data_IF_056034419755
#
_entry.id   IF_056034419755
#
_cell.length_a   1.000
_cell.length_b   1.000
_cell.length_c   1.000
_cell.angle_alpha   90.00
_cell.angle_beta   90.00
_cell.angle_gamma   90.00
#
_symmetry.space_group_name_H-M   'P 1'
#
loop_
_entity.id
_entity.type
_entity.pdbx_description
1 polymer ?
2 non-polymer ?
3 water ?
#
# COMPACT_ATOMS: atom_id res chain seq x y z
N UNK A 1 -15.82 -3.18 31.59
CA UNK A 1 -15.11 -3.61 30.35
C UNK A 1 -16.09 -4.15 29.30
N UNK A 2 -16.50 -3.28 28.37
CA UNK A 2 -17.40 -3.66 27.27
C UNK A 2 -16.75 -3.50 25.87
N UNK A 3 -15.43 -3.33 25.84
CA UNK A 3 -14.70 -3.10 24.60
C UNK A 3 -13.71 -4.26 24.39
N UNK A 4 -13.31 -4.52 23.14
CA UNK A 4 -12.22 -5.48 22.90
C UNK A 4 -10.90 -5.09 23.54
N UNK A 5 -10.27 -6.07 24.17
CA UNK A 5 -8.90 -5.96 24.68
C UNK A 5 -7.88 -5.52 23.63
N UNK A 6 -8.13 -5.86 22.38
CA UNK A 6 -7.26 -5.51 21.29
C UNK A 6 -8.07 -5.24 20.04
N UNK A 7 -7.65 -4.22 19.27
CA UNK A 7 -8.14 -4.00 17.93
C UNK A 7 -6.96 -3.73 16.96
N UNK A 8 -7.13 -4.09 15.68
CA UNK A 8 -6.19 -3.76 14.59
C UNK A 8 -6.98 -3.70 13.30
N UNK A 9 -7.20 -2.49 12.80
CA UNK A 9 -8.02 -2.29 11.60
C UNK A 9 -7.37 -2.73 10.31
N UNK A 10 -6.04 -2.83 10.29
CA UNK A 10 -5.33 -3.47 9.17
C UNK A 10 -5.89 -4.86 8.86
N UNK A 11 -6.23 -5.60 9.92
CA UNK A 11 -6.79 -6.95 9.78
C UNK A 11 -8.18 -7.03 9.14
N UNK A 12 -8.89 -5.92 9.06
CA UNK A 12 -10.14 -5.86 8.29
C UNK A 12 -9.93 -5.23 6.90
N UNK A 13 -8.68 -5.17 6.46
CA UNK A 13 -8.34 -4.54 5.20
C UNK A 13 -8.80 -3.09 5.08
N UNK A 14 -8.69 -2.31 6.17
CA UNK A 14 -9.17 -0.92 6.20
C UNK A 14 -8.08 0.14 6.19
N UNK A 15 -6.82 -0.30 6.14
CA UNK A 15 -5.70 0.60 6.18
C UNK A 15 -4.91 0.47 4.85
N UNK A 16 -4.54 1.60 4.26
CA UNK A 16 -3.67 1.60 3.10
C UNK A 16 -2.19 1.37 3.48
N UNK A 17 -1.34 1.28 2.46
CA UNK A 17 0.10 1.17 2.67
C UNK A 17 0.65 2.43 3.32
N UNK A 18 1.69 2.23 4.10
CA UNK A 18 2.40 3.28 4.76
C UNK A 18 2.97 4.14 3.66
N UNK A 19 2.89 5.46 3.82
CA UNK A 19 3.45 6.41 2.86
C UNK A 19 4.70 7.09 3.45
N UNK A 20 5.36 7.90 2.63
CA UNK A 20 6.62 8.54 2.98
C UNK A 20 6.43 10.03 2.67
N UNK A 21 6.36 10.87 3.71
CA UNK A 21 6.10 12.29 3.52
C UNK A 21 7.34 13.02 3.01
N UNK A 22 8.52 12.50 3.33
CA UNK A 22 9.78 13.17 3.01
C UNK A 22 9.94 14.49 3.78
N UNK A 23 10.40 15.53 3.07
CA UNK A 23 10.79 16.79 3.72
C UNK A 23 9.66 17.82 3.70
N UNK A 24 8.48 17.37 3.36
CA UNK A 24 7.30 18.20 3.41
C UNK A 24 6.52 17.76 4.67
N UNK A 25 6.09 18.74 5.47
CA UNK A 25 5.46 18.47 6.75
C UNK A 25 3.97 18.26 6.55
N UNK A 26 3.65 17.14 5.90
CA UNK A 26 2.30 16.81 5.50
C UNK A 26 1.71 15.63 6.29
N UNK A 27 2.27 15.36 7.47
CA UNK A 27 1.78 14.31 8.36
C UNK A 27 0.29 14.45 8.73
N UNK A 28 -0.14 15.70 8.89
CA UNK A 28 -1.54 16.05 9.08
C UNK A 28 -2.42 15.65 7.89
N UNK A 29 -1.91 15.76 6.66
CA UNK A 29 -2.69 15.40 5.46
C UNK A 29 -2.76 13.89 5.32
N UNK A 30 -1.68 13.21 5.67
CA UNK A 30 -1.66 11.76 5.71
C UNK A 30 -2.54 11.19 6.81
N UNK A 31 -2.49 11.80 7.98
CA UNK A 31 -3.38 11.40 9.08
C UNK A 31 -4.87 11.47 8.66
N UNK A 32 -5.27 12.61 8.09
CA UNK A 32 -6.63 12.84 7.62
C UNK A 32 -7.13 11.82 6.61
N UNK A 33 -6.38 11.60 5.52
CA UNK A 33 -6.83 10.64 4.50
C UNK A 33 -6.76 9.20 5.00
N UNK A 34 -5.77 8.87 5.80
CA UNK A 34 -5.74 7.57 6.44
C UNK A 34 -7.07 7.28 7.06
N UNK A 35 -7.58 8.19 7.90
CA UNK A 35 -8.85 7.99 8.62
C UNK A 35 -10.07 7.89 7.68
N UNK A 36 -10.09 8.73 6.64
CA UNK A 36 -11.17 8.74 5.69
C UNK A 36 -11.12 7.52 4.75
N UNK A 37 -9.92 7.01 4.49
CA UNK A 37 -9.77 5.75 3.71
C UNK A 37 -10.46 4.57 4.40
N UNK A 38 -10.40 4.49 5.73
CA UNK A 38 -11.09 3.38 6.43
C UNK A 38 -12.60 3.50 6.34
N UNK A 39 -13.11 4.71 6.44
CA UNK A 39 -14.55 4.90 6.41
C UNK A 39 -15.09 4.54 5.02
N UNK A 40 -14.33 4.88 3.99
CA UNK A 40 -14.69 4.59 2.61
C UNK A 40 -14.70 3.08 2.35
N UNK A 41 -13.76 2.35 2.94
CA UNK A 41 -13.71 0.88 2.80
C UNK A 41 -14.91 0.20 3.45
N UNK A 42 -15.17 0.57 4.72
CA UNK A 42 -16.37 0.12 5.45
C UNK A 42 -17.64 0.36 4.64
N UNK A 43 -17.76 1.58 4.14
CA UNK A 43 -18.86 1.99 3.26
C UNK A 43 -18.93 1.21 1.95
N UNK A 44 -17.82 1.19 1.19
CA UNK A 44 -17.89 0.77 -0.22
C UNK A 44 -17.30 -0.59 -0.52
N UNK A 45 -16.65 -1.20 0.46
CA UNK A 45 -15.87 -2.42 0.23
C UNK A 45 -14.56 -2.21 -0.51
N UNK A 46 -14.31 -1.01 -1.03
CA UNK A 46 -13.09 -0.72 -1.79
C UNK A 46 -12.05 0.02 -0.92
N UNK A 47 -10.82 -0.49 -0.93
CA UNK A 47 -9.75 0.17 -0.19
C UNK A 47 -9.01 1.01 -1.21
N UNK A 48 -9.19 2.34 -1.14
CA UNK A 48 -8.49 3.26 -2.06
C UNK A 48 -7.71 4.37 -1.35
N UNK A 49 -6.39 4.45 -1.57
CA UNK A 49 -5.60 5.62 -1.16
C UNK A 49 -6.14 6.94 -1.70
N UNK A 50 -6.32 7.89 -0.78
CA UNK A 50 -6.84 9.21 -1.06
C UNK A 50 -5.69 10.18 -1.04
N UNK A 51 -5.92 11.33 -1.70
CA UNK A 51 -4.90 12.28 -2.05
C UNK A 51 -4.52 13.27 -0.92
N UNK A 52 -3.47 12.92 -0.16
CA UNK A 52 -2.91 13.86 0.81
C UNK A 52 -2.46 15.17 0.15
N UNK A 53 -2.00 15.08 -1.10
CA UNK A 53 -1.52 16.25 -1.89
C UNK A 53 -2.63 17.22 -2.21
N UNK A 54 -3.82 16.69 -2.43
CA UNK A 54 -5.05 17.46 -2.61
C UNK A 54 -5.28 18.39 -1.39
N UNK A 55 -5.07 17.83 -0.21
CA UNK A 55 -5.20 18.55 1.04
C UNK A 55 -4.13 19.64 1.15
N UNK A 56 -2.87 19.26 0.91
CA UNK A 56 -1.74 20.20 0.96
C UNK A 56 -1.97 21.38 0.03
N UNK A 57 -2.33 21.11 -1.23
CA UNK A 57 -2.55 22.16 -2.23
C UNK A 57 -3.84 22.97 -2.08
N UNK A 58 -4.89 22.38 -1.49
CA UNK A 58 -6.24 22.97 -1.59
C UNK A 58 -6.88 23.38 -0.27
N UNK A 59 -6.61 22.62 0.78
CA UNK A 59 -7.10 22.95 2.12
C UNK A 59 -6.04 23.88 2.78
N UNK A 60 -6.00 25.12 2.30
CA UNK A 60 -4.94 26.04 2.71
C UNK A 60 -5.45 27.10 3.72
N UNK A 61 -5.38 28.37 3.34
CA UNK A 61 -5.46 29.50 4.28
C UNK A 61 -6.85 29.73 4.87
N UNK A 62 -7.89 29.47 4.08
CA UNK A 62 -9.27 29.44 4.56
C UNK A 62 -9.49 28.43 5.68
N UNK A 63 -8.64 27.40 5.78
CA UNK A 63 -8.79 26.34 6.77
C UNK A 63 -7.68 26.38 7.81
N UNK A 64 -6.88 27.44 7.82
CA UNK A 64 -5.83 27.61 8.82
C UNK A 64 -4.61 26.70 8.66
N UNK A 65 -4.45 26.14 7.46
CA UNK A 65 -3.37 25.20 7.15
C UNK A 65 -2.34 25.87 6.22
N UNK A 66 -1.09 25.40 6.31
CA UNK A 66 0.04 26.00 5.60
C UNK A 66 0.76 24.98 4.73
N UNK A 67 0.04 23.97 4.23
CA UNK A 67 0.65 22.92 3.40
C UNK A 67 1.79 22.16 4.04
N UNK A 68 2.97 22.21 3.41
CA UNK A 68 4.18 21.56 3.90
C UNK A 68 4.71 22.17 5.19
N UNK A 69 4.24 23.36 5.55
CA UNK A 69 4.52 23.94 6.86
C UNK A 69 3.48 23.61 7.93
N UNK A 70 2.58 22.68 7.65
CA UNK A 70 1.69 22.14 8.67
C UNK A 70 0.25 22.54 8.49
N UNK A 71 -0.60 21.95 9.31
CA UNK A 71 -2.03 22.15 9.25
C UNK A 71 -2.70 21.17 10.20
N UNK A 72 -4.01 21.06 10.10
CA UNK A 72 -4.82 20.28 11.02
C UNK A 72 -5.72 19.32 10.24
N UNK A 73 -5.95 18.15 10.82
CA UNK A 73 -6.88 17.16 10.28
C UNK A 73 -8.34 17.59 10.35
N UNK A 74 -8.74 18.26 11.43
CA UNK A 74 -10.12 18.70 11.56
C UNK A 74 -10.55 19.63 10.42
N UNK A 75 -9.67 20.56 10.04
CA UNK A 75 -9.96 21.49 8.95
C UNK A 75 -9.67 20.87 7.60
N UNK A 76 -8.84 19.81 7.56
CA UNK A 76 -8.72 19.02 6.32
C UNK A 76 -10.09 18.38 5.97
N UNK A 77 -10.74 17.84 7.01
CA UNK A 77 -12.10 17.26 6.90
C UNK A 77 -13.12 18.29 6.51
N UNK A 78 -13.01 19.51 7.04
CA UNK A 78 -13.98 20.56 6.71
C UNK A 78 -13.88 20.95 5.23
N UNK A 79 -12.66 21.07 4.73
CA UNK A 79 -12.41 21.24 3.30
C UNK A 79 -13.09 20.17 2.43
N UNK A 80 -13.00 18.91 2.84
CA UNK A 80 -13.48 17.80 2.06
C UNK A 80 -15.01 17.82 2.03
N UNK A 81 -15.59 18.20 3.17
CA UNK A 81 -17.02 18.51 3.25
C UNK A 81 -17.35 19.68 2.31
N UNK A 82 -16.75 20.84 2.55
CA UNK A 82 -17.08 22.04 1.76
C UNK A 82 -16.90 21.84 0.24
N UNK A 83 -15.83 21.14 -0.14
CA UNK A 83 -15.45 20.89 -1.52
C UNK A 83 -16.32 19.81 -2.18
N UNK A 84 -17.02 19.04 -1.35
CA UNK A 84 -17.88 17.94 -1.77
C UNK A 84 -17.03 16.86 -2.44
N UNK A 85 -15.86 16.59 -1.85
CA UNK A 85 -15.02 15.49 -2.28
C UNK A 85 -13.51 15.64 -2.17
N UNK A 86 -12.84 14.53 -2.41
CA UNK A 86 -11.41 14.49 -2.45
C UNK A 86 -11.02 13.45 -3.49
N UNK A 87 -9.94 13.75 -4.23
CA UNK A 87 -9.44 12.89 -5.30
C UNK A 87 -8.71 11.67 -4.76
N UNK A 88 -8.62 10.63 -5.57
CA UNK A 88 -7.83 9.45 -5.22
C UNK A 88 -6.38 9.86 -5.26
N UNK A 89 -5.56 9.16 -4.49
CA UNK A 89 -4.13 9.37 -4.53
C UNK A 89 -3.56 9.07 -5.92
N UNK A 90 -4.10 8.06 -6.61
CA UNK A 90 -3.56 7.69 -7.95
C UNK A 90 -3.86 8.78 -9.00
N UNK A 91 -4.95 9.52 -8.86
CA UNK A 91 -5.24 10.63 -9.80
C UNK A 91 -4.48 11.91 -9.43
N UNK A 92 -4.08 12.01 -8.16
CA UNK A 92 -3.54 13.23 -7.59
C UNK A 92 -2.43 12.85 -6.60
N UNK A 93 -1.30 12.36 -7.14
CA UNK A 93 -0.23 11.77 -6.33
C UNK A 93 0.59 12.77 -5.54
N UNK A 94 1.22 12.26 -4.48
CA UNK A 94 2.01 13.06 -3.55
C UNK A 94 3.38 13.44 -4.13
N UNK A 95 3.69 14.73 -4.14
CA UNK A 95 4.97 15.23 -4.64
C UNK A 95 5.90 15.78 -3.56
N UNK A 96 5.44 15.78 -2.30
CA UNK A 96 6.23 16.34 -1.19
C UNK A 96 6.60 17.83 -1.39
N UNK A 97 5.71 18.61 -1.99
CA UNK A 97 5.87 20.07 -2.04
C UNK A 97 4.51 20.77 -2.22
N UNK A 98 4.50 22.08 -1.99
CA UNK A 98 3.31 22.90 -2.13
C UNK A 98 3.04 23.16 -3.61
N UNK A 99 1.83 22.88 -4.09
CA UNK A 99 1.50 23.16 -5.50
C UNK A 99 0.23 23.94 -5.64
N UNK A 100 -0.02 24.43 -6.85
CA UNK A 100 -1.34 24.97 -7.16
C UNK A 100 -2.37 23.87 -6.94
N UNK A 101 -3.57 24.30 -6.55
CA UNK A 101 -4.69 23.40 -6.34
C UNK A 101 -5.20 22.90 -7.69
N UNK A 102 -5.28 21.57 -7.80
CA UNK A 102 -5.60 20.90 -9.04
C UNK A 102 -6.68 19.85 -8.84
N UNK A 103 -7.51 20.03 -7.80
CA UNK A 103 -8.66 19.14 -7.62
C UNK A 103 -9.49 19.10 -8.90
N UNK A 104 -9.93 17.89 -9.26
CA UNK A 104 -10.83 17.70 -10.38
C UNK A 104 -11.92 16.77 -9.90
N UNK A 105 -13.16 17.23 -9.95
CA UNK A 105 -14.28 16.44 -9.47
C UNK A 105 -14.49 15.13 -10.22
N UNK A 106 -14.06 15.04 -11.49
CA UNK A 106 -14.14 13.76 -12.23
C UNK A 106 -13.37 12.63 -11.53
N UNK A 107 -12.39 12.99 -10.72
CA UNK A 107 -11.56 12.01 -10.03
C UNK A 107 -11.85 11.82 -8.55
N UNK A 108 -12.91 12.46 -8.06
CA UNK A 108 -13.38 12.24 -6.70
C UNK A 108 -13.51 10.75 -6.35
N UNK A 109 -12.83 10.32 -5.30
CA UNK A 109 -12.87 8.93 -4.83
C UNK A 109 -13.48 8.77 -3.43
N UNK A 110 -13.68 9.87 -2.73
CA UNK A 110 -14.40 9.85 -1.48
C UNK A 110 -15.02 11.20 -1.24
N UNK A 111 -15.88 11.19 -0.25
CA UNK A 111 -16.58 12.36 0.21
C UNK A 111 -16.52 12.34 1.75
N UNK A 112 -16.95 13.43 2.38
CA UNK A 112 -17.02 13.48 3.84
C UNK A 112 -18.33 14.13 4.26
N UNK A 113 -19.05 13.48 5.16
CA UNK A 113 -20.32 14.01 5.63
C UNK A 113 -20.11 14.96 6.81
N UNK A 114 -19.14 14.62 7.65
CA UNK A 114 -18.98 15.21 8.97
C UNK A 114 -17.73 14.65 9.66
N UNK A 115 -17.30 15.32 10.70
CA UNK A 115 -16.28 14.77 11.54
C UNK A 115 -16.59 15.09 13.00
N UNK A 116 -15.94 14.33 13.89
CA UNK A 116 -16.11 14.41 15.34
C UNK A 116 -14.72 14.59 15.98
N UNK A 117 -14.59 15.53 16.91
CA UNK A 117 -13.36 15.69 17.69
C UNK A 117 -13.62 15.07 19.04
N UNK A 118 -12.60 14.46 19.61
CA UNK A 118 -12.75 13.88 20.92
C UNK A 118 -12.20 14.82 22.01
N UNK A 119 -12.70 14.69 23.25
CA UNK A 119 -12.15 15.47 24.36
C UNK A 119 -10.66 15.25 24.63
N UNK A 120 -9.97 16.30 25.05
CA UNK A 120 -8.52 16.25 25.20
C UNK A 120 -8.14 15.32 26.32
N UNK A 121 -7.12 14.49 26.08
CA UNK A 121 -6.51 13.69 27.13
C UNK A 121 -7.29 12.46 27.59
N UNK A 122 -8.41 12.16 26.91
CA UNK A 122 -9.28 11.06 27.31
C UNK A 122 -8.98 9.77 26.54
N UNK A 123 -8.19 8.89 27.15
CA UNK A 123 -7.70 7.67 26.52
C UNK A 123 -8.75 6.54 26.50
N UNK A 124 -9.68 6.60 27.45
CA UNK A 124 -10.84 5.73 27.44
C UNK A 124 -11.83 6.11 26.32
N UNK A 125 -11.99 7.41 26.03
CA UNK A 125 -12.85 7.82 24.91
C UNK A 125 -12.20 7.51 23.54
N UNK A 126 -10.90 7.77 23.43
CA UNK A 126 -10.17 7.40 22.26
C UNK A 126 -10.31 5.91 21.97
N UNK A 127 -10.10 5.08 22.99
CA UNK A 127 -10.24 3.64 22.86
C UNK A 127 -11.62 3.23 22.36
N UNK A 128 -12.66 3.92 22.81
CA UNK A 128 -14.02 3.63 22.38
C UNK A 128 -14.23 4.01 20.90
N UNK A 129 -13.76 5.19 20.51
CA UNK A 129 -13.85 5.58 19.11
C UNK A 129 -13.10 4.57 18.21
N UNK A 130 -11.94 4.06 18.64
CA UNK A 130 -11.17 3.15 17.78
C UNK A 130 -11.87 1.78 17.66
N UNK A 131 -12.38 1.22 18.77
CA UNK A 131 -13.17 -0.02 18.74
C UNK A 131 -14.45 0.10 17.90
N UNK A 132 -15.20 1.18 18.11
CA UNK A 132 -16.54 1.29 17.58
C UNK A 132 -16.67 2.09 16.31
N UNK A 133 -15.67 2.88 15.92
CA UNK A 133 -15.81 3.75 14.73
C UNK A 133 -14.75 3.53 13.66
N UNK A 134 -13.50 3.39 14.08
CA UNK A 134 -12.44 3.10 13.14
C UNK A 134 -11.19 3.83 13.51
N UNK A 135 -10.18 3.80 12.63
CA UNK A 135 -8.97 4.57 12.82
C UNK A 135 -9.20 6.05 13.16
N UNK A 136 -8.47 6.57 14.13
CA UNK A 136 -8.65 7.98 14.59
C UNK A 136 -7.37 8.78 14.31
N UNK A 137 -7.57 9.90 13.63
CA UNK A 137 -6.52 10.88 13.41
C UNK A 137 -6.13 11.54 14.71
N UNK A 138 -4.84 11.53 15.01
CA UNK A 138 -4.31 12.15 16.20
C UNK A 138 -3.04 12.94 15.87
N UNK A 139 -2.69 13.83 16.80
CA UNK A 139 -1.37 14.43 16.85
C UNK A 139 -0.60 13.72 17.94
N UNK A 140 0.71 13.69 17.79
CA UNK A 140 1.65 13.29 18.84
C UNK A 140 2.78 14.30 18.88
N UNK A 141 3.53 14.25 19.99
CA UNK A 141 4.79 14.98 20.14
C UNK A 141 5.88 14.05 19.63
N UNK A 142 6.33 14.31 18.42
CA UNK A 142 7.36 13.49 17.80
C UNK A 142 8.73 14.18 17.76
N UNK A 143 8.91 15.23 18.54
CA UNK A 143 10.19 15.97 18.56
C UNK A 143 11.17 15.37 19.55
N UNK A 144 11.60 14.16 19.28
CA UNK A 144 12.59 13.47 20.11
C UNK A 144 13.34 12.49 19.25
N UNK A 145 14.69 12.52 19.32
CA UNK A 145 15.53 11.53 18.67
C UNK A 145 15.05 10.11 18.85
N UNK A 146 14.65 9.72 20.07
CA UNK A 146 14.15 8.35 20.34
C UNK A 146 12.93 7.94 19.49
N UNK A 147 12.15 8.93 19.06
CA UNK A 147 11.02 8.71 18.17
C UNK A 147 11.53 8.42 16.78
N UNK A 148 12.41 9.30 16.32
CA UNK A 148 13.04 9.17 15.00
C UNK A 148 13.79 7.87 14.85
N UNK A 149 14.35 7.41 15.96
CA UNK A 149 15.22 6.26 15.96
C UNK A 149 14.47 5.00 16.36
N UNK A 150 13.14 5.09 16.53
CA UNK A 150 12.35 3.94 17.02
C UNK A 150 12.33 2.76 16.03
N UNK A 151 12.55 1.55 16.56
CA UNK A 151 12.65 0.34 15.76
C UNK A 151 11.53 -0.62 16.12
N UNK A 152 11.35 -0.90 17.41
CA UNK A 152 10.33 -1.84 17.87
C UNK A 152 10.02 -1.73 19.35
N UNK A 153 8.94 -2.41 19.73
CA UNK A 153 8.47 -2.43 21.12
C UNK A 153 7.50 -1.29 21.38
N UNK A 154 7.11 -1.15 22.64
CA UNK A 154 6.16 -0.11 23.04
C UNK A 154 7.00 1.12 23.41
N UNK A 155 6.87 2.18 22.60
CA UNK A 155 7.56 3.44 22.80
C UNK A 155 7.14 4.16 24.09
N UNK A 156 8.11 4.56 24.90
CA UNK A 156 7.85 5.45 26.00
C UNK A 156 9.05 6.38 26.11
N UNK A 157 8.79 7.68 26.04
CA UNK A 157 9.81 8.68 26.19
C UNK A 157 9.47 9.58 27.39
N UNK A 158 10.26 9.49 28.50
CA UNK A 158 10.10 10.32 29.69
C UNK A 158 9.91 11.81 29.46
N UNK A 159 10.65 12.39 28.53
CA UNK A 159 10.57 13.83 28.30
C UNK A 159 9.52 14.20 27.23
N UNK A 160 8.72 13.23 26.80
CA UNK A 160 7.64 13.51 25.84
C UNK A 160 6.63 14.45 26.49
N UNK A 161 6.09 15.39 25.72
CA UNK A 161 5.04 16.28 26.19
C UNK A 161 3.67 15.99 25.53
N UNK A 162 2.64 16.62 26.08
CA UNK A 162 1.28 16.56 25.51
C UNK A 162 1.03 17.62 24.44
N UNK A 163 2.01 18.49 24.21
CA UNK A 163 1.95 19.44 23.09
C UNK A 163 2.30 18.76 21.76
N UNK A 164 1.34 18.67 20.87
CA UNK A 164 1.49 17.89 19.66
C UNK A 164 1.96 18.75 18.51
N UNK A 165 2.63 18.08 17.57
CA UNK A 165 3.27 18.71 16.45
C UNK A 165 3.44 17.77 15.24
N UNK A 166 2.79 16.60 15.27
CA UNK A 166 2.96 15.56 14.25
C UNK A 166 1.69 14.73 14.07
N UNK A 167 1.21 14.65 12.84
CA UNK A 167 -0.03 13.93 12.52
C UNK A 167 0.17 12.44 12.22
N UNK A 168 -0.54 11.61 12.96
CA UNK A 168 -0.47 10.15 12.79
C UNK A 168 -1.89 9.53 12.83
N UNK A 169 -1.98 8.23 12.61
CA UNK A 169 -3.29 7.55 12.57
C UNK A 169 -3.31 6.45 13.60
N UNK A 170 -4.32 6.45 14.48
CA UNK A 170 -4.49 5.34 15.43
C UNK A 170 -5.36 4.30 14.76
N UNK A 171 -4.77 3.15 14.46
CA UNK A 171 -5.46 2.04 13.79
C UNK A 171 -5.76 0.86 14.74
N UNK A 172 -5.35 0.96 15.99
CA UNK A 172 -5.62 -0.11 16.93
C UNK A 172 -5.05 0.09 18.31
N UNK A 173 -5.15 -0.96 19.12
CA UNK A 173 -4.62 -0.91 20.47
C UNK A 173 -4.54 -2.32 21.00
N UNK A 174 -3.73 -2.53 22.01
CA UNK A 174 -3.61 -3.87 22.60
C UNK A 174 -2.62 -3.84 23.73
N UNK A 175 -2.07 -5.00 24.03
CA UNK A 175 -1.12 -5.21 25.14
C UNK A 175 -0.02 -6.15 24.69
N UNK A 176 1.22 -5.66 24.64
CA UNK A 176 2.38 -6.45 24.21
C UNK A 176 3.34 -6.65 25.38
N UNK A 177 3.32 -7.85 25.96
CA UNK A 177 4.28 -8.26 27.00
C UNK A 177 4.28 -7.36 28.22
N UNK A 178 3.11 -7.28 28.86
CA UNK A 178 2.87 -6.38 29.99
C UNK A 178 2.49 -4.95 29.65
N UNK A 179 2.67 -4.53 28.40
CA UNK A 179 2.57 -3.11 28.06
C UNK A 179 1.42 -2.84 27.13
N UNK A 180 0.41 -2.15 27.63
CA UNK A 180 -0.65 -1.60 26.82
C UNK A 180 -0.09 -0.57 25.83
N UNK A 181 -0.56 -0.61 24.59
CA UNK A 181 -0.09 0.32 23.55
C UNK A 181 -1.25 0.77 22.63
N UNK A 182 -1.02 1.86 21.91
CA UNK A 182 -1.81 2.24 20.74
C UNK A 182 -0.98 1.87 19.54
N UNK A 183 -1.63 1.33 18.52
CA UNK A 183 -0.97 0.96 17.27
C UNK A 183 -1.15 2.12 16.29
N UNK A 184 -0.02 2.68 15.86
CA UNK A 184 0.01 3.95 15.18
C UNK A 184 0.68 3.83 13.83
N UNK A 185 0.03 4.34 12.83
CA UNK A 185 0.55 4.38 11.51
C UNK A 185 1.14 5.75 11.23
N UNK A 186 2.43 5.77 10.97
CA UNK A 186 3.15 6.99 10.64
C UNK A 186 3.25 7.16 9.11
N UNK A 187 3.68 8.32 8.67
CA UNK A 187 4.00 8.58 7.26
C UNK A 187 5.50 8.84 7.01
N UNK A 188 6.33 7.96 7.58
CA UNK A 188 7.78 7.98 7.32
C UNK A 188 8.32 6.78 6.52
N UNK A 189 7.46 6.14 5.74
CA UNK A 189 7.80 4.93 5.01
C UNK A 189 7.90 3.67 5.86
N UNK A 190 8.33 2.59 5.19
CA UNK A 190 8.33 1.23 5.73
C UNK A 190 9.55 0.94 6.59
N UNK A 191 10.58 1.75 6.44
CA UNK A 191 11.81 1.53 7.17
C UNK A 191 11.74 2.17 8.56
N UNK A 192 10.76 3.04 8.81
CA UNK A 192 10.51 3.50 10.17
C UNK A 192 9.81 2.42 11.00
N UNK A 193 10.37 2.12 12.16
CA UNK A 193 9.76 1.23 13.15
C UNK A 193 9.36 -0.16 12.69
N UNK A 194 8.12 -0.54 12.98
CA UNK A 194 7.61 -1.87 12.65
C UNK A 194 6.82 -1.84 11.33
N UNK A 195 7.59 -1.92 10.23
CA UNK A 195 7.15 -1.72 8.85
C UNK A 195 6.26 -0.49 8.64
N UNK A 196 6.67 0.60 9.30
CA UNK A 196 6.04 1.89 9.17
C UNK A 196 5.13 2.26 10.34
N UNK A 197 5.00 1.35 11.31
CA UNK A 197 4.17 1.54 12.48
C UNK A 197 5.00 1.76 13.75
N UNK A 198 4.37 2.38 14.73
CA UNK A 198 4.92 2.55 16.06
C UNK A 198 3.83 2.18 17.07
N UNK A 199 4.20 1.34 18.04
CA UNK A 199 3.34 1.08 19.18
C UNK A 199 3.73 2.00 20.32
N UNK A 200 2.81 2.87 20.70
CA UNK A 200 3.06 3.86 21.70
C UNK A 200 2.32 3.54 22.97
N UNK A 201 2.98 3.86 24.08
CA UNK A 201 2.45 3.65 25.44
C UNK A 201 1.03 4.19 25.61
N UNK A 202 0.16 3.36 26.19
CA UNK A 202 -1.25 3.67 26.39
C UNK A 202 -1.63 3.58 27.87
N UNK A 203 -2.56 4.45 28.27
CA UNK A 203 -2.93 4.69 29.66
C UNK A 203 -1.73 5.11 30.52
N UNK A 204 -0.94 6.02 29.98
CA UNK A 204 0.28 6.51 30.59
C UNK A 204 0.27 8.03 30.63
N UNK A 205 -0.86 8.58 31.07
CA UNK A 205 -0.97 10.00 31.26
C UNK A 205 -0.98 10.81 29.97
N UNK A 206 -1.73 10.35 28.98
CA UNK A 206 -1.75 10.99 27.65
C UNK A 206 -0.34 11.12 27.10
N UNK A 207 0.37 9.99 27.11
CA UNK A 207 1.76 9.93 26.70
C UNK A 207 2.03 10.38 25.27
N UNK A 208 2.86 11.41 25.14
CA UNK A 208 3.14 12.08 23.87
C UNK A 208 1.93 12.79 23.27
N UNK A 209 0.87 12.96 24.05
CA UNK A 209 -0.26 13.78 23.66
C UNK A 209 -1.11 13.07 22.64
N UNK A 210 -1.11 11.76 22.73
CA UNK A 210 -1.77 10.91 21.74
C UNK A 210 -3.31 11.15 21.71
N UNK A 211 -3.88 11.36 22.88
CA UNK A 211 -5.32 11.66 23.10
C UNK A 211 -5.61 13.17 23.21
N UNK A 212 -4.63 14.02 22.90
CA UNK A 212 -4.83 15.49 23.05
C UNK A 212 -5.83 16.01 22.02
N UNK A 213 -5.64 15.64 20.75
CA UNK A 213 -6.59 16.10 19.70
C UNK A 213 -6.97 15.00 18.69
N UNK A 214 -7.77 14.03 19.15
CA UNK A 214 -8.30 13.07 18.21
C UNK A 214 -9.51 13.61 17.44
N UNK A 215 -9.64 13.21 16.19
CA UNK A 215 -10.85 13.39 15.41
C UNK A 215 -10.98 12.27 14.38
N UNK A 216 -12.22 12.03 13.94
CA UNK A 216 -12.47 11.03 12.90
C UNK A 216 -13.61 11.47 12.02
N UNK A 217 -13.50 11.19 10.72
CA UNK A 217 -14.50 11.55 9.74
C UNK A 217 -15.57 10.49 9.62
N UNK A 218 -16.67 10.87 8.97
CA UNK A 218 -17.73 9.94 8.61
C UNK A 218 -18.23 10.21 7.20
N UNK A 219 -18.53 9.12 6.50
CA UNK A 219 -19.25 9.15 5.22
C UNK A 219 -20.62 8.49 5.47
N UNK A 220 -21.69 9.26 5.46
CA UNK A 220 -23.03 8.69 5.68
C UNK A 220 -23.66 8.23 4.33
N UNK A 221 -24.56 7.25 4.40
CA UNK A 221 -25.39 6.77 3.26
C UNK A 221 -26.00 7.94 2.48
N UNK B 2 -6.29 -8.59 -34.22
CA UNK B 2 -6.93 -7.35 -33.68
C UNK B 2 -6.91 -7.30 -32.14
N UNK B 3 -5.77 -6.90 -31.59
CA UNK B 3 -5.63 -6.71 -30.15
C UNK B 3 -5.83 -5.22 -29.85
N UNK B 4 -6.21 -4.88 -28.62
CA UNK B 4 -6.19 -3.47 -28.25
C UNK B 4 -4.78 -2.87 -28.42
N UNK B 5 -4.72 -1.61 -28.88
CA UNK B 5 -3.43 -0.91 -29.09
C UNK B 5 -2.81 -0.51 -27.75
N UNK B 6 -3.66 -0.28 -26.76
CA UNK B 6 -3.25 0.00 -25.39
C UNK B 6 -4.12 -0.73 -24.38
N UNK B 7 -3.48 -1.23 -23.34
CA UNK B 7 -4.15 -1.86 -22.21
C UNK B 7 -3.59 -1.32 -20.90
N UNK B 8 -4.48 -1.11 -19.93
CA UNK B 8 -4.09 -0.73 -18.58
C UNK B 8 -5.07 -1.32 -17.58
N UNK B 9 -4.66 -2.37 -16.90
CA UNK B 9 -5.56 -3.03 -15.98
C UNK B 9 -5.99 -2.20 -14.74
N UNK B 10 -5.28 -1.10 -14.44
CA UNK B 10 -5.64 -0.25 -13.29
C UNK B 10 -6.98 0.43 -13.48
N UNK B 11 -7.30 0.68 -14.75
CA UNK B 11 -8.59 1.24 -15.15
C UNK B 11 -9.79 0.32 -14.86
N UNK B 12 -9.54 -0.97 -14.75
CA UNK B 12 -10.58 -1.92 -14.34
C UNK B 12 -10.58 -2.19 -12.84
N UNK B 13 -9.77 -1.46 -12.08
CA UNK B 13 -9.66 -1.69 -10.64
C UNK B 13 -9.17 -3.07 -10.29
N UNK B 14 -8.23 -3.61 -11.09
CA UNK B 14 -7.74 -5.01 -10.94
C UNK B 14 -6.36 -5.10 -10.29
N UNK B 15 -5.82 -3.93 -9.94
CA UNK B 15 -4.45 -3.82 -9.48
C UNK B 15 -4.47 -3.18 -8.11
N UNK B 16 -3.94 -3.87 -7.11
CA UNK B 16 -3.82 -3.31 -5.76
C UNK B 16 -2.73 -2.21 -5.71
N UNK B 17 -2.67 -1.53 -4.57
CA UNK B 17 -1.61 -0.57 -4.29
C UNK B 17 -0.21 -1.20 -4.34
N UNK B 18 0.73 -0.39 -4.79
CA UNK B 18 2.13 -0.77 -4.92
C UNK B 18 2.69 -1.06 -3.55
N UNK B 19 3.39 -2.19 -3.42
CA UNK B 19 3.94 -2.61 -2.14
C UNK B 19 5.44 -2.25 -2.03
N UNK B 20 6.03 -2.53 -0.86
CA UNK B 20 7.43 -2.21 -0.56
C UNK B 20 8.10 -3.48 -0.01
N UNK B 21 8.97 -4.08 -0.80
CA UNK B 21 9.59 -5.35 -0.42
C UNK B 21 10.70 -5.16 0.62
N UNK B 22 11.34 -3.99 0.60
CA UNK B 22 12.40 -3.68 1.57
C UNK B 22 13.67 -4.46 1.29
N UNK B 23 14.38 -4.83 2.34
CA UNK B 23 15.64 -5.56 2.22
C UNK B 23 15.46 -7.06 1.93
N UNK B 24 14.22 -7.52 1.84
CA UNK B 24 13.97 -8.91 1.56
C UNK B 24 13.65 -9.09 0.07
N UNK B 25 14.27 -10.08 -0.56
CA UNK B 25 14.15 -10.28 -2.02
C UNK B 25 12.90 -11.02 -2.38
N UNK B 26 11.74 -10.43 -2.05
CA UNK B 26 10.46 -11.10 -2.19
C UNK B 26 9.74 -10.67 -3.48
N UNK B 27 10.44 -9.98 -4.39
CA UNK B 27 9.87 -9.50 -5.66
C UNK B 27 9.02 -10.54 -6.39
N UNK B 28 9.52 -11.77 -6.42
CA UNK B 28 8.80 -12.89 -6.99
C UNK B 28 7.45 -13.22 -6.35
N UNK B 29 7.33 -12.98 -5.06
CA UNK B 29 6.07 -13.20 -4.32
C UNK B 29 5.10 -12.06 -4.52
N UNK B 30 5.61 -10.84 -4.56
CA UNK B 30 4.80 -9.69 -4.95
C UNK B 30 4.30 -9.81 -6.39
N UNK B 31 5.19 -10.18 -7.30
CA UNK B 31 4.78 -10.46 -8.69
C UNK B 31 3.66 -11.50 -8.74
N UNK B 32 3.80 -12.58 -7.95
CA UNK B 32 2.83 -13.67 -7.95
C UNK B 32 1.48 -13.27 -7.35
N UNK B 33 1.46 -12.63 -6.18
CA UNK B 33 0.16 -12.25 -5.62
C UNK B 33 -0.51 -11.20 -6.50
N UNK B 34 0.28 -10.31 -7.04
CA UNK B 34 -0.19 -9.27 -7.94
C UNK B 34 -1.03 -9.79 -9.08
N UNK B 35 -0.56 -10.83 -9.74
CA UNK B 35 -1.26 -11.46 -10.86
C UNK B 35 -2.53 -12.22 -10.41
N UNK B 36 -2.45 -12.87 -9.26
CA UNK B 36 -3.58 -13.60 -8.71
C UNK B 36 -4.66 -12.64 -8.21
N UNK B 37 -4.24 -11.49 -7.63
CA UNK B 37 -5.18 -10.46 -7.16
C UNK B 37 -6.11 -9.98 -8.28
N UNK B 38 -5.59 -9.85 -9.50
CA UNK B 38 -6.39 -9.34 -10.61
C UNK B 38 -7.46 -10.33 -11.03
N UNK B 39 -7.08 -11.61 -10.97
CA UNK B 39 -7.96 -12.73 -11.32
C UNK B 39 -9.03 -12.94 -10.26
N UNK B 40 -8.72 -12.65 -9.00
CA UNK B 40 -9.70 -12.71 -7.92
C UNK B 40 -10.71 -11.56 -8.10
N UNK B 41 -10.22 -10.37 -8.45
CA UNK B 41 -11.11 -9.27 -8.77
C UNK B 41 -12.03 -9.57 -9.95
N UNK B 42 -11.49 -10.10 -11.04
CA UNK B 42 -12.31 -10.50 -12.18
C UNK B 42 -13.42 -11.47 -11.81
N UNK B 43 -13.04 -12.51 -11.08
CA UNK B 43 -13.96 -13.55 -10.64
C UNK B 43 -15.01 -13.07 -9.63
N UNK B 44 -14.56 -12.37 -8.59
CA UNK B 44 -15.40 -12.05 -7.42
C UNK B 44 -15.87 -10.60 -7.32
N UNK B 45 -15.19 -9.69 -8.01
CA UNK B 45 -15.48 -8.26 -7.91
C UNK B 45 -14.81 -7.56 -6.73
N UNK B 46 -14.15 -8.33 -5.86
CA UNK B 46 -13.37 -7.75 -4.77
C UNK B 46 -11.90 -7.64 -5.18
N UNK B 47 -11.30 -6.48 -4.85
CA UNK B 47 -9.84 -6.29 -4.93
C UNK B 47 -9.25 -6.48 -3.54
N UNK B 48 -8.58 -7.60 -3.29
CA UNK B 48 -7.93 -7.78 -2.00
C UNK B 48 -6.46 -8.09 -2.20
N UNK B 49 -5.60 -7.38 -1.46
CA UNK B 49 -4.19 -7.72 -1.35
C UNK B 49 -3.97 -9.12 -0.77
N UNK B 50 -3.25 -9.95 -1.54
CA UNK B 50 -2.94 -11.31 -1.09
C UNK B 50 -1.60 -11.37 -0.36
N UNK B 51 -1.37 -12.44 0.37
CA UNK B 51 -0.21 -12.52 1.25
C UNK B 51 1.07 -12.93 0.53
N UNK B 52 1.92 -11.92 0.25
CA UNK B 52 3.27 -12.13 -0.21
C UNK B 52 4.11 -12.90 0.82
N UNK B 53 3.83 -12.65 2.10
CA UNK B 53 4.58 -13.27 3.20
C UNK B 53 4.30 -14.76 3.31
N UNK B 54 3.05 -15.10 3.10
CA UNK B 54 2.59 -16.51 2.96
C UNK B 54 3.43 -17.26 1.90
N UNK B 55 3.80 -16.61 0.80
CA UNK B 55 4.66 -17.24 -0.20
C UNK B 55 6.11 -17.34 0.27
N UNK B 56 6.63 -16.28 0.88
CA UNK B 56 7.98 -16.27 1.47
C UNK B 56 8.13 -17.36 2.56
N UNK B 57 7.12 -17.53 3.39
CA UNK B 57 7.25 -18.44 4.54
C UNK B 57 6.97 -19.90 4.19
N UNK B 58 6.06 -20.09 3.25
CA UNK B 58 5.46 -21.42 3.03
C UNK B 58 5.86 -22.11 1.73
N UNK B 59 6.09 -21.33 0.68
CA UNK B 59 6.53 -21.86 -0.61
C UNK B 59 8.08 -21.87 -0.65
N UNK B 60 8.66 -22.86 0.02
CA UNK B 60 10.10 -22.87 0.27
C UNK B 60 10.85 -23.85 -0.66
N UNK B 61 11.67 -24.74 -0.08
CA UNK B 61 12.69 -25.46 -0.86
C UNK B 61 12.08 -26.54 -1.75
N UNK B 62 10.92 -27.06 -1.34
CA UNK B 62 10.17 -28.00 -2.18
C UNK B 62 9.65 -27.36 -3.47
N UNK B 63 9.54 -26.03 -3.48
CA UNK B 63 9.12 -25.28 -4.67
C UNK B 63 10.26 -24.56 -5.38
N UNK B 64 11.50 -24.86 -4.96
CA UNK B 64 12.70 -24.27 -5.56
C UNK B 64 13.00 -22.86 -5.10
N UNK B 65 12.33 -22.44 -4.03
CA UNK B 65 12.33 -21.05 -3.57
C UNK B 65 13.13 -20.87 -2.27
N UNK B 66 13.73 -19.69 -2.10
CA UNK B 66 14.60 -19.39 -0.96
C UNK B 66 14.13 -18.15 -0.17
N UNK B 67 12.80 -17.98 -0.08
CA UNK B 67 12.20 -16.92 0.69
C UNK B 67 12.75 -15.56 0.34
N UNK B 68 13.44 -14.93 1.31
CA UNK B 68 14.02 -13.60 1.10
C UNK B 68 15.28 -13.59 0.24
N UNK B 69 15.82 -14.77 -0.12
CA UNK B 69 16.91 -14.88 -1.12
C UNK B 69 16.42 -15.21 -2.56
N UNK B 70 15.10 -15.25 -2.77
CA UNK B 70 14.58 -15.36 -4.13
C UNK B 70 13.72 -16.59 -4.40
N UNK B 71 13.04 -16.55 -5.52
CA UNK B 71 12.18 -17.67 -5.92
C UNK B 71 11.51 -17.39 -7.23
N UNK B 72 10.54 -18.22 -7.58
CA UNK B 72 9.90 -18.18 -8.88
C UNK B 72 8.40 -18.03 -8.70
N UNK B 73 7.78 -17.23 -9.56
CA UNK B 73 6.32 -17.08 -9.53
C UNK B 73 5.56 -18.38 -9.91
N UNK B 74 6.05 -19.10 -10.92
CA UNK B 74 5.43 -20.36 -11.37
C UNK B 74 5.30 -21.36 -10.23
N UNK B 75 6.38 -21.55 -9.46
CA UNK B 75 6.34 -22.47 -8.36
C UNK B 75 5.56 -21.89 -7.17
N UNK B 76 5.47 -20.57 -7.09
CA UNK B 76 4.58 -19.93 -6.10
C UNK B 76 3.09 -20.28 -6.38
N UNK B 77 2.70 -20.18 -7.66
CA UNK B 77 1.34 -20.56 -8.09
C UNK B 77 1.09 -22.01 -7.82
N UNK B 78 2.10 -22.84 -8.07
CA UNK B 78 1.99 -24.25 -7.75
C UNK B 78 1.77 -24.46 -6.25
N UNK B 79 2.52 -23.79 -5.40
CA UNK B 79 2.25 -23.81 -3.96
C UNK B 79 0.78 -23.45 -3.66
N UNK B 80 0.26 -22.37 -4.25
CA UNK B 80 -1.11 -21.96 -4.05
C UNK B 80 -2.10 -23.04 -4.55
N UNK B 81 -1.87 -23.61 -5.74
CA UNK B 81 -2.65 -24.78 -6.18
C UNK B 81 -2.56 -25.94 -5.16
N UNK B 82 -1.33 -26.31 -4.77
CA UNK B 82 -1.10 -27.50 -3.94
C UNK B 82 -1.68 -27.30 -2.54
N UNK B 83 -1.57 -26.09 -2.04
CA UNK B 83 -2.00 -25.71 -0.70
C UNK B 83 -3.52 -25.54 -0.61
N UNK B 84 -4.18 -25.47 -1.76
CA UNK B 84 -5.62 -25.20 -1.83
C UNK B 84 -5.98 -23.83 -1.20
N UNK B 85 -5.04 -22.87 -1.28
CA UNK B 85 -5.28 -21.50 -0.86
C UNK B 85 -4.06 -20.63 -0.58
N UNK B 86 -4.33 -19.33 -0.46
CA UNK B 86 -3.37 -18.33 0.07
C UNK B 86 -4.14 -17.34 0.97
N UNK B 87 -3.50 -16.85 2.01
CA UNK B 87 -4.13 -15.93 2.95
C UNK B 87 -4.12 -14.51 2.38
N UNK B 88 -5.06 -13.70 2.85
CA UNK B 88 -5.04 -12.26 2.68
C UNK B 88 -3.81 -11.65 3.31
N UNK B 89 -3.37 -10.53 2.73
CA UNK B 89 -2.33 -9.68 3.31
C UNK B 89 -2.70 -9.14 4.72
N UNK B 90 -4.00 -8.94 4.94
CA UNK B 90 -4.58 -8.47 6.20
C UNK B 90 -4.48 -9.51 7.31
N UNK B 91 -4.56 -10.79 6.96
CA UNK B 91 -4.44 -11.86 7.94
C UNK B 91 -2.99 -12.31 8.17
N UNK B 92 -2.14 -12.15 7.16
CA UNK B 92 -0.77 -12.65 7.16
C UNK B 92 0.06 -11.51 6.58
N UNK B 93 0.37 -10.50 7.43
CA UNK B 93 1.10 -9.31 6.95
C UNK B 93 2.58 -9.50 6.63
N UNK B 94 3.08 -8.56 5.82
CA UNK B 94 4.45 -8.55 5.32
C UNK B 94 5.46 -7.93 6.32
N UNK B 95 6.47 -8.71 6.69
CA UNK B 95 7.46 -8.32 7.68
C UNK B 95 8.85 -8.16 7.09
N UNK B 96 9.02 -8.50 5.80
CA UNK B 96 10.31 -8.40 5.13
C UNK B 96 11.38 -9.25 5.79
N UNK B 97 10.96 -10.36 6.39
CA UNK B 97 11.86 -11.34 6.99
C UNK B 97 11.37 -12.72 6.58
N UNK B 98 12.26 -13.69 6.66
CA UNK B 98 11.87 -15.09 6.58
C UNK B 98 11.31 -15.48 7.94
N UNK B 99 10.14 -16.16 7.94
CA UNK B 99 9.51 -16.70 9.15
C UNK B 99 9.05 -18.14 8.96
N UNK B 100 8.73 -18.80 10.07
CA UNK B 100 8.05 -20.10 10.02
C UNK B 100 6.75 -19.97 9.21
N UNK B 101 6.36 -21.05 8.55
CA UNK B 101 5.07 -21.08 7.88
C UNK B 101 3.90 -20.99 8.86
N UNK B 102 3.07 -19.97 8.68
CA UNK B 102 1.96 -19.69 9.59
C UNK B 102 0.67 -19.57 8.82
N UNK B 103 0.59 -20.25 7.68
CA UNK B 103 -0.65 -20.36 6.91
C UNK B 103 -1.81 -20.95 7.72
N UNK B 104 -2.96 -20.30 7.64
CA UNK B 104 -4.21 -20.79 8.26
C UNK B 104 -5.32 -20.70 7.20
N UNK B 105 -5.88 -21.84 6.82
CA UNK B 105 -6.90 -21.87 5.79
C UNK B 105 -8.13 -21.02 6.14
N UNK B 106 -8.40 -20.83 7.42
CA UNK B 106 -9.58 -20.07 7.84
C UNK B 106 -9.56 -18.62 7.30
N UNK B 107 -8.37 -18.09 7.01
CA UNK B 107 -8.20 -16.74 6.48
C UNK B 107 -7.87 -16.72 5.00
N UNK B 108 -7.97 -17.88 4.34
CA UNK B 108 -7.78 -17.96 2.90
C UNK B 108 -8.62 -16.93 2.18
N UNK B 109 -7.97 -16.12 1.35
CA UNK B 109 -8.66 -15.09 0.56
C UNK B 109 -8.71 -15.41 -0.96
N UNK B 110 -7.86 -16.30 -1.43
CA UNK B 110 -7.92 -16.72 -2.82
C UNK B 110 -7.44 -18.15 -2.95
N UNK B 111 -7.57 -18.63 -4.17
CA UNK B 111 -7.33 -20.00 -4.54
C UNK B 111 -6.69 -19.89 -5.92
N UNK B 112 -6.01 -20.94 -6.37
CA UNK B 112 -5.46 -20.95 -7.73
C UNK B 112 -5.75 -22.29 -8.41
N UNK B 113 -6.28 -22.25 -9.64
CA UNK B 113 -6.70 -23.51 -10.31
C UNK B 113 -5.58 -24.08 -11.17
N UNK B 114 -4.96 -23.21 -11.97
CA UNK B 114 -3.79 -23.55 -12.78
C UNK B 114 -3.06 -22.27 -13.13
N UNK B 115 -1.84 -22.40 -13.64
CA UNK B 115 -1.09 -21.30 -14.23
C UNK B 115 -0.62 -21.69 -15.63
N UNK B 116 -0.19 -20.71 -16.40
CA UNK B 116 0.28 -20.91 -17.74
C UNK B 116 1.58 -20.17 -17.92
N UNK B 117 2.60 -20.84 -18.48
CA UNK B 117 3.90 -20.25 -18.83
C UNK B 117 3.95 -19.90 -20.29
N UNK B 118 4.44 -18.71 -20.62
CA UNK B 118 4.53 -18.25 -22.00
C UNK B 118 5.93 -18.53 -22.61
N UNK B 119 5.98 -18.71 -23.95
CA UNK B 119 7.26 -18.93 -24.62
C UNK B 119 8.24 -17.75 -24.51
N UNK B 120 9.49 -18.08 -24.25
CA UNK B 120 10.56 -17.13 -24.00
C UNK B 120 10.75 -16.21 -25.19
N UNK B 121 10.86 -14.92 -24.93
CA UNK B 121 11.22 -13.94 -25.96
C UNK B 121 10.10 -13.41 -26.83
N UNK B 122 8.89 -13.95 -26.66
CA UNK B 122 7.74 -13.69 -27.54
C UNK B 122 6.85 -12.59 -26.95
N UNK B 123 7.08 -11.35 -27.39
CA UNK B 123 6.40 -10.17 -26.90
C UNK B 123 5.00 -10.06 -27.53
N UNK B 124 4.82 -10.66 -28.70
CA UNK B 124 3.48 -10.80 -29.29
C UNK B 124 2.58 -11.74 -28.48
N UNK B 125 3.14 -12.83 -27.95
CA UNK B 125 2.38 -13.72 -27.08
C UNK B 125 2.07 -13.07 -25.72
N UNK B 126 3.05 -12.37 -25.13
CA UNK B 126 2.83 -11.62 -23.88
C UNK B 126 1.71 -10.60 -24.04
N UNK B 127 1.77 -9.81 -25.10
CA UNK B 127 0.75 -8.81 -25.39
C UNK B 127 -0.67 -9.40 -25.45
N UNK B 128 -0.82 -10.50 -26.17
CA UNK B 128 -2.09 -11.19 -26.27
C UNK B 128 -2.57 -11.62 -24.90
N UNK B 129 -1.69 -12.21 -24.10
CA UNK B 129 -2.00 -12.61 -22.73
C UNK B 129 -2.41 -11.41 -21.86
N UNK B 130 -1.65 -10.31 -21.91
CA UNK B 130 -2.04 -9.12 -21.14
C UNK B 130 -3.42 -8.60 -21.63
N UNK B 131 -3.69 -8.69 -22.94
CA UNK B 131 -4.95 -8.17 -23.52
C UNK B 131 -6.13 -9.04 -23.14
N UNK B 132 -5.94 -10.35 -23.19
CA UNK B 132 -7.06 -11.27 -23.16
C UNK B 132 -7.15 -12.00 -21.85
N UNK B 133 -6.13 -11.90 -20.99
CA UNK B 133 -6.16 -12.64 -19.74
C UNK B 133 -6.03 -11.77 -18.49
N UNK B 134 -5.13 -10.79 -18.52
CA UNK B 134 -4.96 -9.96 -17.35
C UNK B 134 -3.51 -9.69 -17.10
N UNK B 135 -3.20 -9.08 -15.96
CA UNK B 135 -1.78 -8.86 -15.62
C UNK B 135 -0.97 -10.17 -15.58
N UNK B 136 0.28 -10.08 -16.06
CA UNK B 136 1.22 -11.21 -16.22
C UNK B 136 2.49 -11.05 -15.34
N UNK B 137 2.80 -12.05 -14.53
CA UNK B 137 4.05 -12.13 -13.77
C UNK B 137 5.23 -12.31 -14.71
N UNK B 138 6.22 -11.42 -14.64
CA UNK B 138 7.43 -11.59 -15.41
C UNK B 138 8.65 -11.21 -14.58
N UNK B 139 9.80 -11.67 -15.03
CA UNK B 139 11.07 -11.27 -14.47
C UNK B 139 11.69 -10.26 -15.38
N UNK B 140 12.51 -9.40 -14.80
CA UNK B 140 13.30 -8.43 -15.59
C UNK B 140 14.72 -8.53 -15.13
N UNK B 141 15.63 -8.01 -15.96
CA UNK B 141 17.00 -7.75 -15.54
C UNK B 141 17.05 -6.37 -14.89
N UNK B 142 17.04 -6.35 -13.55
CA UNK B 142 16.98 -5.13 -12.77
C UNK B 142 18.34 -4.67 -12.21
N UNK B 143 19.44 -5.31 -12.61
CA UNK B 143 20.77 -5.05 -12.04
C UNK B 143 21.53 -3.97 -12.77
N UNK B 144 20.93 -2.80 -12.82
CA UNK B 144 21.50 -1.63 -13.44
C UNK B 144 21.10 -0.43 -12.62
N UNK B 145 22.09 0.41 -12.28
CA UNK B 145 21.83 1.65 -11.59
C UNK B 145 20.67 2.44 -12.22
N UNK B 146 20.64 2.52 -13.56
CA UNK B 146 19.57 3.19 -14.33
C UNK B 146 18.15 2.68 -14.01
N UNK B 147 18.07 1.42 -13.59
CA UNK B 147 16.83 0.83 -13.10
C UNK B 147 16.48 1.37 -11.72
N UNK B 148 17.37 1.16 -10.75
CA UNK B 148 17.15 1.68 -9.39
C UNK B 148 16.83 3.17 -9.37
N UNK B 149 17.51 3.90 -10.22
CA UNK B 149 17.42 5.34 -10.32
C UNK B 149 16.34 5.83 -11.29
N UNK B 150 15.45 4.96 -11.76
CA UNK B 150 14.48 5.34 -12.80
C UNK B 150 13.38 6.23 -12.22
N UNK B 151 13.03 7.28 -12.96
CA UNK B 151 12.05 8.29 -12.51
C UNK B 151 10.83 8.33 -13.40
N UNK B 152 11.06 8.42 -14.71
CA UNK B 152 9.97 8.54 -15.68
C UNK B 152 10.38 8.29 -17.11
N UNK B 153 9.38 8.11 -17.97
CA UNK B 153 9.57 7.87 -19.38
C UNK B 153 9.62 6.40 -19.73
N UNK B 154 9.94 6.10 -20.98
CA UNK B 154 10.07 4.71 -21.41
C UNK B 154 11.51 4.24 -21.18
N UNK B 155 11.70 3.32 -20.24
CA UNK B 155 13.00 2.77 -19.88
C UNK B 155 13.67 1.94 -21.01
N UNK B 156 14.92 2.31 -21.34
CA UNK B 156 15.77 1.56 -22.25
C UNK B 156 17.24 1.61 -21.81
N UNK B 157 17.77 0.46 -21.41
CA UNK B 157 19.13 0.32 -20.94
C UNK B 157 19.93 -0.55 -21.93
N UNK B 158 20.83 0.06 -22.73
CA UNK B 158 21.70 -0.64 -23.70
C UNK B 158 22.42 -1.88 -23.14
N UNK B 159 22.91 -1.78 -21.91
CA UNK B 159 23.53 -2.93 -21.22
C UNK B 159 22.58 -3.96 -20.64
N UNK B 160 21.28 -3.79 -20.84
CA UNK B 160 20.31 -4.74 -20.30
C UNK B 160 20.46 -6.10 -20.97
N UNK B 161 20.42 -7.17 -20.16
CA UNK B 161 20.43 -8.55 -20.66
C UNK B 161 19.07 -9.27 -20.50
N UNK B 162 18.91 -10.41 -21.15
CA UNK B 162 17.68 -11.18 -21.11
C UNK B 162 17.64 -12.19 -19.96
N UNK B 163 18.71 -12.22 -19.15
CA UNK B 163 18.75 -13.01 -17.91
C UNK B 163 18.11 -12.27 -16.72
N UNK B 164 16.97 -12.79 -16.25
CA UNK B 164 16.11 -12.09 -15.30
C UNK B 164 16.46 -12.42 -13.85
N UNK B 165 16.23 -11.47 -12.97
CA UNK B 165 16.67 -11.60 -11.58
C UNK B 165 15.78 -10.80 -10.59
N UNK B 166 14.63 -10.33 -11.07
CA UNK B 166 13.72 -9.50 -10.30
C UNK B 166 12.27 -9.69 -10.79
N UNK B 167 11.33 -9.99 -9.89
CA UNK B 167 9.95 -10.21 -10.26
C UNK B 167 9.13 -8.93 -10.28
N UNK B 168 8.45 -8.67 -11.40
CA UNK B 168 7.54 -7.54 -11.49
C UNK B 168 6.20 -8.00 -12.11
N UNK B 169 5.25 -7.07 -12.29
CA UNK B 169 3.94 -7.43 -12.86
C UNK B 169 3.61 -6.54 -14.08
N UNK B 170 3.33 -7.18 -15.21
CA UNK B 170 2.88 -6.45 -16.37
C UNK B 170 1.37 -6.24 -16.21
N UNK B 171 0.96 -5.00 -15.97
CA UNK B 171 -0.46 -4.65 -15.85
C UNK B 171 -0.97 -3.91 -17.09
N UNK B 172 -0.12 -3.73 -18.08
CA UNK B 172 -0.56 -3.03 -19.29
C UNK B 172 0.53 -2.90 -20.32
N UNK B 173 0.19 -2.24 -21.41
CA UNK B 173 1.13 -1.88 -22.47
C UNK B 173 0.51 -0.73 -23.19
N UNK B 174 1.35 0.05 -23.86
CA UNK B 174 0.84 1.15 -24.61
C UNK B 174 1.97 1.75 -25.39
N UNK B 175 1.82 3.04 -25.67
CA UNK B 175 2.65 3.76 -26.59
C UNK B 175 2.70 5.23 -26.15
N UNK B 176 3.90 5.80 -26.14
CA UNK B 176 4.12 7.20 -25.80
C UNK B 176 4.69 7.87 -27.04
N UNK B 177 3.85 8.55 -27.81
CA UNK B 177 4.27 9.16 -29.09
C UNK B 177 5.02 8.18 -30.00
N UNK B 178 4.47 6.98 -30.14
CA UNK B 178 5.11 5.97 -30.98
C UNK B 178 6.13 5.10 -30.28
N UNK B 179 6.68 5.53 -29.14
CA UNK B 179 7.59 4.63 -28.39
C UNK B 179 6.77 3.61 -27.59
N UNK B 180 6.83 2.36 -28.00
CA UNK B 180 6.05 1.30 -27.36
C UNK B 180 6.64 0.88 -26.01
N UNK B 181 5.77 0.61 -25.05
CA UNK B 181 6.24 0.17 -23.74
C UNK B 181 5.32 -0.86 -23.10
N UNK B 182 5.89 -1.55 -22.12
CA UNK B 182 5.14 -2.41 -21.22
C UNK B 182 4.96 -1.60 -19.94
N UNK B 183 3.78 -1.69 -19.34
CA UNK B 183 3.46 -0.89 -18.14
C UNK B 183 3.67 -1.78 -16.93
N UNK B 184 4.75 -1.55 -16.19
CA UNK B 184 5.21 -2.51 -15.16
C UNK B 184 5.00 -1.99 -13.72
N UNK B 185 4.36 -2.80 -12.89
CA UNK B 185 4.23 -2.53 -11.48
C UNK B 185 5.39 -3.17 -10.74
N UNK B 186 6.09 -2.39 -9.91
CA UNK B 186 7.25 -2.87 -9.15
C UNK B 186 6.83 -3.02 -7.68
N UNK B 187 7.74 -3.50 -6.83
CA UNK B 187 7.47 -3.61 -5.39
C UNK B 187 8.47 -2.79 -4.58
N UNK B 188 8.71 -1.56 -5.04
CA UNK B 188 9.64 -0.63 -4.39
C UNK B 188 8.96 0.62 -3.83
N UNK B 189 7.67 0.52 -3.51
CA UNK B 189 6.88 1.65 -3.03
C UNK B 189 6.58 2.72 -4.08
N UNK B 190 6.01 3.84 -3.63
CA UNK B 190 5.55 4.92 -4.52
C UNK B 190 6.66 5.85 -4.97
N UNK B 191 7.78 5.85 -4.27
CA UNK B 191 8.86 6.75 -4.63
C UNK B 191 9.71 6.22 -5.74
N UNK B 192 9.52 4.95 -6.13
CA UNK B 192 10.19 4.43 -7.30
C UNK B 192 9.42 4.83 -8.58
N UNK B 193 10.13 5.41 -9.53
CA UNK B 193 9.58 5.65 -10.85
C UNK B 193 8.32 6.48 -10.87
N UNK B 194 7.33 6.03 -11.62
CA UNK B 194 6.10 6.80 -11.84
C UNK B 194 5.03 6.24 -10.95
N UNK B 195 5.11 6.61 -9.68
CA UNK B 195 4.19 6.20 -8.64
C UNK B 195 4.26 4.70 -8.31
N UNK B 196 5.46 4.15 -8.43
CA UNK B 196 5.67 2.73 -8.25
C UNK B 196 5.74 1.90 -9.52
N UNK B 197 5.51 2.52 -10.68
CA UNK B 197 5.58 1.86 -12.00
C UNK B 197 6.77 2.31 -12.88
N UNK B 198 7.18 1.42 -13.78
CA UNK B 198 8.19 1.71 -14.78
C UNK B 198 7.56 1.30 -16.12
N UNK B 199 7.64 2.18 -17.11
CA UNK B 199 7.30 1.80 -18.49
C UNK B 199 8.60 1.38 -19.15
N UNK B 200 8.65 0.13 -19.59
CA UNK B 200 9.85 -0.42 -20.18
C UNK B 200 9.64 -0.63 -21.65
N UNK B 201 10.74 -0.60 -22.40
CA UNK B 201 10.74 -0.75 -23.86
C UNK B 201 10.11 -2.06 -24.31
N UNK B 202 9.23 -1.93 -25.31
CA UNK B 202 8.44 -3.05 -25.87
C UNK B 202 8.81 -3.20 -27.34
N UNK B 203 8.83 -4.45 -27.80
CA UNK B 203 9.24 -4.76 -29.16
C UNK B 203 10.63 -4.21 -29.50
N UNK B 204 11.56 -4.44 -28.59
CA UNK B 204 12.92 -4.00 -28.69
C UNK B 204 13.81 -5.17 -28.33
N UNK B 205 13.47 -6.35 -28.84
CA UNK B 205 14.32 -7.53 -28.70
C UNK B 205 14.29 -8.17 -27.33
N UNK B 206 13.09 -8.28 -26.74
CA UNK B 206 12.92 -8.83 -25.39
C UNK B 206 13.79 -8.02 -24.39
N UNK B 207 13.59 -6.70 -24.42
CA UNK B 207 14.41 -5.79 -23.62
C UNK B 207 14.32 -6.02 -22.10
N UNK B 208 15.48 -6.24 -21.50
CA UNK B 208 15.60 -6.58 -20.09
C UNK B 208 15.03 -7.95 -19.71
N UNK B 209 14.62 -8.71 -20.71
CA UNK B 209 14.19 -10.08 -20.48
C UNK B 209 12.77 -10.12 -19.97
N UNK B 210 12.04 -9.07 -20.28
CA UNK B 210 10.65 -8.87 -19.87
C UNK B 210 9.74 -10.05 -20.34
N UNK B 211 9.99 -10.52 -21.56
CA UNK B 211 9.27 -11.68 -22.15
C UNK B 211 10.01 -13.04 -22.01
N UNK B 212 11.03 -13.10 -21.15
CA UNK B 212 11.84 -14.31 -21.05
C UNK B 212 11.07 -15.40 -20.30
N UNK B 213 10.58 -15.08 -19.10
CA UNK B 213 9.71 -16.00 -18.36
C UNK B 213 8.37 -15.42 -17.83
N UNK B 214 7.43 -15.09 -18.75
CA UNK B 214 6.07 -14.74 -18.27
C UNK B 214 5.22 -15.96 -17.80
N UNK B 215 4.31 -15.71 -16.85
CA UNK B 215 3.30 -16.68 -16.41
C UNK B 215 2.12 -15.99 -15.74
N UNK B 216 0.96 -16.58 -15.85
CA UNK B 216 -0.19 -16.05 -15.17
C UNK B 216 -1.00 -17.22 -14.59
N UNK B 217 -1.66 -16.98 -13.43
CA UNK B 217 -2.51 -17.94 -12.80
C UNK B 217 -3.95 -17.75 -13.30
N UNK B 218 -4.81 -18.73 -13.01
CA UNK B 218 -6.25 -18.64 -13.22
C UNK B 218 -6.99 -19.24 -12.03
N UNK B 219 -8.13 -18.64 -11.71
CA UNK B 219 -9.04 -19.14 -10.68
C UNK B 219 -10.31 -19.53 -11.44
N UNK B 220 -10.57 -20.81 -11.57
CA UNK B 220 -11.70 -21.26 -12.38
C UNK B 220 -12.99 -21.21 -11.58
N UNK B 221 -14.13 -21.32 -12.27
CA UNK B 221 -15.43 -21.33 -11.60
C UNK B 221 -15.49 -22.57 -10.69
N UNK B 222 -15.97 -22.38 -9.47
CA UNK B 222 -16.02 -23.46 -8.49
C UNK B 222 -15.45 -23.03 -7.16
#
# INVERSE_FOLDING_TARGET
AALPDSVDWREKGCVTEVKYQGSCGASWAFSAVGALEAQLKLKTGKLVSLSAQNLVDCSTEKYGNKGCNGGFMTTAFQYIIDNKGIDSDASYPYKAMDQKCQYDSKYRAATCSKYTELPYGREDVLKEAVANKGPVSVGVDARHPSFFLYRSGVYYEPSCTQNVNHGVLVVGYGDLNGKEYWLVKNSWGHNFGEEGYIRMARNKGNHCGIASFPSYPEILQG
AALPDSVDWREKGCVTEVKYQGSCGASWAFSAVGALEAQLKLKTGKLVSLSAQNLVDCSTEKYGNKGCNGGFMTTAFQYIIDNKGIDSDASYPYKAMDQKCQYDSKYRAATCSKYTELPYGREDVLKEAVANKGPVSVGVDARHPSFFLYRSGVYYEPSCTQNVNHGVLVVGYGDLNGKEYWLVKNSWGHNFGEEGYIRMARNKGNHCGIASFPSYPEILQG
#
